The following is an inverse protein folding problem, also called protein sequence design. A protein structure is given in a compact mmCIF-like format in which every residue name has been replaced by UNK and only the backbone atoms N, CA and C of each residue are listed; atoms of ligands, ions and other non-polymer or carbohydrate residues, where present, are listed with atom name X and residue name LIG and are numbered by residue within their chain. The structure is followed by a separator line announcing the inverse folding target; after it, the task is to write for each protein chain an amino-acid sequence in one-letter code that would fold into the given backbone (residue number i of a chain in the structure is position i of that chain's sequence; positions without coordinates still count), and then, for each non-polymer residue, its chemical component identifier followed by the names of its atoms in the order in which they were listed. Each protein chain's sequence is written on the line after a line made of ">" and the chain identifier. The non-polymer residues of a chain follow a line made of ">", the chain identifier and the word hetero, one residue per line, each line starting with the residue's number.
data_IF_360200444806
#
_entry.id   IF_360200444806
#
_cell.length_a   1.000
_cell.length_b   1.000
_cell.length_c   1.000
_cell.angle_alpha   90.00
_cell.angle_beta   90.00
_cell.angle_gamma   90.00
#
_symmetry.space_group_name_H-M   'P 1'
#
loop_
_entity.id
_entity.type
_entity.pdbx_description
1 polymer ?
#
# COMPACT_ATOMS: atom_id res chain seq x y z
N UNK A 1 -33.17 -52.24 49.40
CA UNK A 1 -33.77 -50.51 49.41
C UNK A 1 -32.62 -50.22 47.86
N UNK A 2 -33.17 -50.27 46.66
CA UNK A 2 -32.09 -50.04 45.74
C UNK A 2 -32.84 -48.45 44.98
N UNK A 3 -32.21 -47.51 44.71
CA UNK A 3 -32.93 -46.74 44.41
C UNK A 3 -33.07 -46.63 42.58
N UNK A 4 -33.53 -46.06 41.97
CA UNK A 4 -34.15 -46.39 40.72
C UNK A 4 -32.96 -45.84 39.41
N UNK A 5 -32.50 -46.41 38.61
CA UNK A 5 -32.07 -45.59 37.40
C UNK A 5 -33.04 -44.90 36.81
N UNK A 6 -33.22 -43.23 36.12
CA UNK A 6 -33.47 -42.71 35.23
C UNK A 6 -33.36 -42.79 34.21
N UNK A 7 -34.01 -43.36 32.94
CA UNK A 7 -33.86 -43.84 31.82
C UNK A 7 -33.98 -42.27 30.85
N UNK A 8 -33.19 -41.76 30.62
CA UNK A 8 -33.37 -41.01 29.65
C UNK A 8 -33.66 -41.33 27.99
N UNK A 9 -34.64 -40.78 27.48
CA UNK A 9 -34.96 -41.33 25.90
C UNK A 9 -34.77 -40.15 25.35
N UNK A 10 -34.22 -40.60 23.93
CA UNK A 10 -33.94 -40.14 22.83
C UNK A 10 -34.77 -40.31 21.42
N UNK A 11 -35.59 -38.94 21.21
CA UNK A 11 -35.96 -38.32 20.46
C UNK A 11 -35.55 -37.75 19.25
N UNK A 12 -36.14 -38.04 18.25
CA UNK A 12 -36.02 -38.62 16.81
C UNK A 12 -35.33 -37.64 15.60
N UNK A 13 -34.76 -38.92 14.75
CA UNK A 13 -34.40 -38.73 13.18
C UNK A 13 -35.44 -38.02 12.13
N UNK A 14 -35.21 -36.69 12.03
CA UNK A 14 -35.97 -35.87 10.55
C UNK A 14 -35.29 -36.80 9.14
N UNK A 15 -36.16 -37.34 8.70
CA UNK A 15 -36.03 -38.10 7.48
C UNK A 15 -36.12 -36.84 6.63
N UNK A 16 -34.88 -36.79 5.65
CA UNK A 16 -35.59 -35.75 4.46
C UNK A 16 -35.64 -36.80 3.21
N UNK A 17 -36.11 -36.57 2.58
CA UNK A 17 -37.08 -37.45 1.16
C UNK A 17 -36.12 -36.80 0.09
N UNK A 18 -35.69 -38.16 -0.88
CA UNK A 18 -35.61 -38.17 -2.31
C UNK A 18 -36.55 -37.06 -3.23
N UNK A 19 -36.28 -36.70 -4.51
CA UNK A 19 -37.58 -36.88 -5.19
C UNK A 19 -36.10 -36.10 -6.02
N UNK A 20 -36.51 -37.12 -7.23
CA UNK A 20 -36.14 -36.86 -8.42
C UNK A 20 -36.27 -36.17 -9.89
N UNK A 21 -36.01 -35.48 -10.88
CA UNK A 21 -36.94 -35.10 -11.83
C UNK A 21 -35.75 -34.21 -13.00
N UNK A 22 -36.37 -33.68 -13.87
CA UNK A 22 -35.47 -34.35 -15.02
C UNK A 22 -34.44 -33.53 -15.61
N UNK A 23 -33.57 -34.50 -16.34
CA UNK A 23 -32.61 -33.61 -17.36
C UNK A 23 -33.40 -33.33 -18.44
N UNK A 24 -32.88 -32.24 -19.12
CA UNK A 24 -32.96 -30.93 -20.53
C UNK A 24 -31.47 -30.94 -20.75
N UNK A 25 -31.43 -32.30 -22.08
CA UNK A 25 -30.25 -32.44 -23.24
C UNK A 25 -30.11 -31.41 -23.52
N UNK A 26 -29.21 -31.05 -24.83
CA UNK A 26 -28.82 -30.03 -25.96
C UNK A 26 -28.43 -28.92 -25.91
N UNK A 27 -27.60 -28.12 -26.18
CA UNK A 27 -26.78 -28.78 -27.44
C UNK A 27 -25.10 -28.47 -27.88
N UNK A 28 -24.55 -29.73 -28.60
CA UNK A 28 -23.23 -29.31 -28.52
C UNK A 28 -22.84 -27.90 -29.72
N UNK A 29 -21.98 -27.39 -29.58
CA UNK A 29 -20.87 -26.95 -30.39
C UNK A 29 -19.50 -26.70 -29.77
N UNK A 30 -18.75 -26.99 -29.83
CA UNK A 30 -17.32 -27.82 -30.76
C UNK A 30 -16.45 -26.31 -31.56
N UNK A 31 -15.38 -26.16 -30.69
CA UNK A 31 -14.04 -25.50 -31.47
C UNK A 31 -13.07 -25.49 -30.02
N UNK A 32 -11.63 -25.88 -30.43
CA UNK A 32 -11.00 -26.62 -30.85
C UNK A 32 -9.89 -26.31 -30.63
N UNK A 33 -8.72 -27.44 -30.91
CA UNK A 33 -7.73 -27.91 -30.11
C UNK A 33 -6.87 -26.38 -30.29
N UNK A 34 -5.72 -26.18 -29.05
CA UNK A 34 -4.62 -25.48 -29.22
C UNK A 34 -3.68 -25.67 -28.16
N UNK A 35 -3.52 -27.04 -28.88
CA UNK A 35 -2.14 -27.38 -27.60
C UNK A 35 -0.87 -26.62 -27.71
N UNK A 36 -0.33 -25.83 -27.13
CA UNK A 36 0.64 -24.95 -26.95
C UNK A 36 1.31 -25.20 -25.74
N UNK A 37 2.68 -26.22 -25.80
CA UNK A 37 3.23 -26.07 -24.43
C UNK A 37 4.05 -25.33 -24.24
N UNK A 38 4.08 -24.83 -22.82
CA UNK A 38 4.72 -23.99 -22.25
C UNK A 38 5.93 -24.72 -21.92
N UNK A 39 7.26 -24.47 -21.79
CA UNK A 39 8.51 -24.84 -21.01
C UNK A 39 8.57 -24.70 -19.82
N UNK A 40 8.18 -25.63 -19.03
CA UNK A 40 8.59 -26.06 -17.48
C UNK A 40 10.28 -25.47 -17.49
N UNK A 41 10.59 -24.08 -17.54
CA UNK A 41 11.85 -23.14 -17.15
C UNK A 41 12.28 -23.36 -15.35
N UNK A 42 12.19 -24.11 -15.26
CA UNK A 42 12.74 -24.29 -13.55
C UNK A 42 13.73 -23.12 -13.17
N UNK A 43 13.10 -22.35 -12.56
CA UNK A 43 13.58 -21.39 -11.84
C UNK A 43 13.77 -21.55 -10.21
N UNK A 44 15.42 -22.77 -9.95
CA UNK A 44 15.89 -23.23 -9.16
C UNK A 44 16.43 -21.90 -8.92
N UNK A 45 16.10 -21.06 -8.45
CA UNK A 45 16.56 -19.91 -7.61
C UNK A 45 16.10 -19.61 -6.11
N UNK A 46 15.83 -20.62 -5.36
CA UNK A 46 15.21 -20.59 -3.96
C UNK A 46 16.64 -19.67 -3.34
N UNK A 47 16.46 -18.86 -2.19
CA UNK A 47 17.35 -18.18 -1.52
C UNK A 47 17.92 -19.51 -0.77
N UNK A 48 19.27 -19.80 -1.04
CA UNK A 48 20.13 -19.89 0.46
C UNK A 48 19.62 -19.35 1.63
N UNK A 49 18.74 -19.64 2.49
CA UNK A 49 18.94 -19.21 3.44
C UNK A 49 20.12 -20.09 3.88
N UNK A 50 21.04 -19.57 3.71
CA UNK A 50 22.43 -19.91 4.64
C UNK A 50 22.17 -20.40 6.15
N UNK A 51 21.81 -20.91 6.90
CA UNK A 51 21.79 -21.12 8.40
C UNK A 51 23.02 -20.72 8.66
N UNK A 52 22.98 -19.32 8.32
CA UNK A 52 24.28 -19.01 9.57
C UNK A 52 23.75 -19.13 10.99
N UNK A 53 24.30 -20.51 11.65
CA UNK A 53 24.36 -20.94 12.44
C UNK A 53 25.35 -19.84 12.96
N UNK A 54 25.55 -18.84 13.33
CA UNK A 54 26.28 -17.97 14.35
C UNK A 54 26.53 -18.72 15.64
N UNK A 55 27.84 -19.66 14.91
CA UNK A 55 29.03 -20.12 15.91
C UNK A 55 29.45 -19.05 16.77
N UNK A 56 29.02 -18.80 17.84
CA UNK A 56 29.58 -17.45 18.80
C UNK A 56 30.56 -18.38 19.30
N UNK A 57 31.51 -17.84 18.77
CA UNK A 57 33.06 -18.18 19.17
C UNK A 57 33.19 -18.15 20.83
N UNK A 58 33.73 -19.15 20.93
CA UNK A 58 33.86 -19.95 22.16
C UNK A 58 34.88 -19.20 22.59
N UNK A 59 35.05 -18.11 22.83
CA UNK A 59 35.47 -16.51 23.56
C UNK A 59 34.51 -15.77 23.96
N UNK A 60 33.46 -15.78 23.98
CA UNK A 60 32.64 -14.73 25.17
C UNK A 60 33.06 -15.12 26.47
N UNK A 61 33.37 -14.42 27.09
CA UNK A 61 33.75 -14.35 28.52
C UNK A 61 33.07 -15.44 29.55
N UNK A 62 33.09 -16.28 29.93
CA UNK A 62 31.82 -16.71 31.01
C UNK A 62 31.19 -15.99 31.45
N UNK A 63 30.14 -15.72 31.87
CA UNK A 63 29.33 -14.59 32.51
C UNK A 63 29.75 -15.22 34.16
N UNK A 64 30.70 -14.37 34.61
CA UNK A 64 31.10 -14.95 35.67
C UNK A 64 29.89 -14.81 37.01
N UNK A 65 29.84 -16.27 37.31
CA UNK A 65 28.53 -16.77 37.95
C UNK A 65 29.24 -16.28 39.52
N UNK A 66 29.15 -15.24 39.97
CA UNK A 66 29.45 -14.69 41.16
C UNK A 66 28.04 -14.28 41.71
N UNK A 67 26.71 -14.50 42.62
CA UNK A 67 27.05 -16.24 43.40
C UNK A 67 25.32 -15.74 44.29
N UNK A 68 24.64 -16.36 44.68
CA UNK A 68 23.60 -16.66 45.77
C UNK A 68 22.45 -16.07 45.51
N UNK A 69 22.32 -14.38 44.50
CA UNK A 69 21.45 -13.71 44.21
C UNK A 69 20.46 -14.30 43.82
N UNK A 70 20.89 -15.13 42.82
CA UNK A 70 19.60 -15.93 41.48
C UNK A 70 18.53 -16.29 42.31
N UNK A 71 18.39 -16.80 43.33
CA UNK A 71 17.11 -17.44 44.03
C UNK A 71 15.84 -16.01 44.15
N UNK A 72 16.17 -15.02 44.19
CA UNK A 72 15.11 -14.00 44.66
C UNK A 72 13.88 -13.81 43.36
N UNK A 73 12.91 -14.09 44.16
CA UNK A 73 11.96 -13.93 42.93
C UNK A 73 11.18 -14.81 41.67
N UNK A 74 11.89 -15.17 41.22
CA UNK A 74 11.80 -16.82 40.39
C UNK A 74 10.38 -17.83 40.27
N UNK A 75 9.88 -17.81 41.86
CA UNK A 75 8.73 -18.53 41.96
C UNK A 75 7.28 -17.57 41.85
N UNK A 76 8.10 -16.12 42.68
CA UNK A 76 7.08 -15.29 42.17
C UNK A 76 6.76 -14.44 40.97
N UNK A 77 7.73 -15.22 40.07
CA UNK A 77 7.47 -14.60 38.61
C UNK A 77 7.14 -15.57 37.96
N UNK A 78 7.08 -16.70 38.35
CA UNK A 78 6.62 -17.65 37.57
C UNK A 78 5.10 -17.80 37.71
N UNK A 79 5.09 -17.40 39.34
CA UNK A 79 3.47 -17.42 39.07
C UNK A 79 2.47 -15.70 38.54
N UNK A 80 3.21 -14.99 38.41
CA UNK A 80 3.08 -13.94 37.49
C UNK A 80 3.02 -14.18 35.76
N UNK A 81 3.93 -14.84 35.52
CA UNK A 81 3.69 -15.50 34.10
C UNK A 81 2.43 -16.70 33.77
N UNK A 82 2.16 -17.16 35.05
CA UNK A 82 1.18 -18.15 34.61
C UNK A 82 -0.33 -16.98 35.31
N UNK A 83 -0.25 -16.50 35.59
CA UNK A 83 -1.57 -15.11 36.01
C UNK A 83 -1.47 -14.24 34.36
N UNK A 84 -1.01 -14.30 33.95
CA UNK A 84 -0.99 -13.49 32.48
C UNK A 84 -1.09 -13.94 31.50
N UNK A 85 -0.74 -15.82 31.43
CA UNK A 85 -0.74 -16.60 30.65
C UNK A 85 -2.77 -16.53 30.83
N UNK A 86 -2.66 -17.08 31.58
CA UNK A 86 -4.46 -17.04 32.01
C UNK A 86 -5.37 -15.80 31.70
N UNK A 87 -5.05 -14.64 31.81
CA UNK A 87 -5.54 -13.38 31.88
C UNK A 87 -5.64 -12.26 30.91
N UNK A 88 -4.34 -12.09 30.48
CA UNK A 88 -4.02 -11.72 29.10
C UNK A 88 -3.55 -12.30 27.81
N UNK A 89 -3.12 -13.66 27.58
CA UNK A 89 -2.73 -13.77 26.27
C UNK A 89 -4.16 -14.59 25.47
N UNK A 90 -5.05 -15.13 26.44
CA UNK A 90 -6.57 -15.57 25.46
C UNK A 90 -7.01 -13.83 24.52
N UNK A 91 -6.61 -13.04 25.25
CA UNK A 91 -7.04 -11.83 23.98
C UNK A 91 -6.00 -11.27 23.03
N UNK A 92 -5.29 -12.24 23.35
CA UNK A 92 -4.18 -12.45 21.77
C UNK A 92 -5.14 -13.28 20.82
N UNK A 93 -5.77 -14.53 21.24
CA UNK A 93 -6.37 -15.40 20.66
C UNK A 93 -7.77 -14.93 19.89
N UNK A 94 -8.77 -14.19 20.95
CA UNK A 94 -9.56 -13.29 20.40
C UNK A 94 -9.70 -11.93 19.11
N UNK A 95 -9.07 -11.35 19.77
CA UNK A 95 -8.37 -10.45 18.92
C UNK A 95 -7.91 -11.00 17.19
N UNK A 96 -7.26 -12.24 16.65
CA UNK A 96 -7.05 -13.08 15.71
C UNK A 96 -8.05 -13.58 15.18
N UNK A 97 -9.38 -14.01 15.79
CA UNK A 97 -10.37 -14.46 15.49
C UNK A 97 -11.07 -13.18 14.99
N UNK A 98 -11.20 -11.79 15.48
CA UNK A 98 -11.48 -10.40 15.81
C UNK A 98 -10.85 -9.74 14.52
N UNK A 99 -10.30 -10.30 14.00
CA UNK A 99 -9.39 -9.71 12.88
C UNK A 99 -10.04 -9.62 11.79
N UNK A 100 -10.97 -8.41 11.05
CA UNK A 100 -12.04 -8.71 10.70
C UNK A 100 -11.98 -9.28 8.89
N UNK A 101 -13.01 -9.42 8.47
CA UNK A 101 -13.20 -9.91 7.29
C UNK A 101 -12.26 -8.90 6.23
N UNK A 102 -12.35 -9.09 4.94
CA UNK A 102 -12.01 -8.16 4.25
C UNK A 102 -13.26 -6.98 4.32
N UNK A 103 -13.18 -5.94 3.85
CA UNK A 103 -14.10 -5.10 2.82
C UNK A 103 -14.18 -5.37 1.50
N UNK A 104 -15.62 -6.18 1.59
CA UNK A 104 -16.10 -6.51 0.48
C UNK A 104 -16.65 -5.71 -0.26
N UNK A 105 -16.60 -4.06 -0.62
CA UNK A 105 -17.54 -3.21 -0.86
C UNK A 105 -15.94 -2.58 -1.94
N UNK A 106 -14.76 -2.98 -1.40
CA UNK A 106 -13.62 -2.21 -2.23
C UNK A 106 -13.51 -3.30 -3.51
N UNK A 107 -12.77 -2.67 -4.34
CA UNK A 107 -12.31 -3.15 -5.76
C UNK A 107 -11.45 -4.00 -5.39
N UNK A 108 -10.61 -4.20 -4.89
CA UNK A 108 -9.30 -5.11 -4.56
C UNK A 108 -8.08 -5.09 -5.39
N UNK A 109 -8.04 -3.65 -5.73
CA UNK A 109 -6.89 -2.85 -6.37
C UNK A 109 -7.28 -0.98 -6.77
N UNK A 110 -6.68 -0.68 -6.98
CA UNK A 110 -6.69 0.94 -7.12
C UNK A 110 -7.68 0.67 -8.45
N UNK A 111 -8.57 1.61 -8.79
CA UNK A 111 -9.09 2.19 -9.61
C UNK A 111 -8.47 3.08 -10.63
N UNK A 112 -7.12 3.61 -10.43
CA UNK A 112 -6.41 4.29 -11.43
C UNK A 112 -4.82 3.99 -10.67
N UNK A 113 -4.25 3.46 -11.92
CA UNK A 113 -2.90 3.42 -12.14
C UNK A 113 -2.39 4.73 -12.20
N UNK A 114 -1.59 4.92 -11.13
CA UNK A 114 -0.67 6.60 -11.94
C UNK A 114 0.31 6.11 -12.81
N UNK A 115 0.00 7.13 -13.50
CA UNK A 115 1.05 7.04 -14.79
C UNK A 115 2.20 7.66 -14.87
N UNK A 116 2.36 8.84 -13.74
CA UNK A 116 3.87 9.07 -13.10
C UNK A 116 4.17 8.33 -11.75
N UNK A 117 5.47 8.26 -12.07
CA UNK A 117 5.61 7.31 -10.45
C UNK A 117 6.08 8.15 -9.99
N UNK A 118 5.83 8.17 -8.37
CA UNK A 118 5.95 9.07 -7.59
C UNK A 118 7.01 9.61 -7.20
N UNK A 119 7.39 10.94 -7.42
CA UNK A 119 8.93 11.34 -7.08
C UNK A 119 9.44 11.22 -5.20
N UNK A 120 10.44 10.53 -5.15
CA UNK A 120 10.50 10.79 -3.77
C UNK A 120 10.54 9.05 -3.01
N UNK A 121 10.52 8.77 -1.75
CA UNK A 121 11.01 7.56 -1.21
C UNK A 121 9.63 7.68 -0.85
N UNK A 122 8.63 8.63 0.23
CA UNK A 122 7.84 8.20 0.94
C UNK A 122 6.52 7.91 0.00
N UNK A 123 6.43 8.80 -1.16
CA UNK A 123 5.08 8.46 -1.80
C UNK A 123 5.21 7.51 -2.95
N UNK A 124 6.66 7.18 -3.06
CA UNK A 124 6.39 5.42 -3.33
C UNK A 124 5.79 4.14 -2.23
N UNK A 125 6.19 4.57 -0.87
CA UNK A 125 5.66 3.80 0.44
C UNK A 125 4.21 4.03 0.39
N UNK A 126 3.82 5.42 -0.14
CA UNK A 126 2.64 5.76 0.04
C UNK A 126 1.61 5.14 -0.35
N UNK A 127 1.62 5.09 -2.13
CA UNK A 127 1.31 3.91 -2.97
C UNK A 127 1.54 2.66 -2.84
N UNK A 128 2.52 1.97 -2.41
CA UNK A 128 2.54 0.70 -1.99
C UNK A 128 1.94 0.31 -1.25
N UNK A 129 1.75 0.96 0.18
CA UNK A 129 0.40 0.78 1.11
C UNK A 129 -0.46 0.99 1.16
N UNK A 130 -0.99 1.76 0.28
CA UNK A 130 -2.73 1.84 -0.29
C UNK A 130 -2.84 1.11 -1.49
N UNK A 131 -1.63 0.31 -2.52
CA UNK A 131 -1.66 -0.67 -2.96
C UNK A 131 -2.17 -1.89 -1.80
N UNK A 132 -1.61 -2.45 -1.31
CA UNK A 132 -1.74 -3.48 0.15
C UNK A 132 -3.16 -3.41 0.70
N UNK A 133 -3.01 -2.16 0.84
CA UNK A 133 -4.38 -2.15 1.08
C UNK A 133 -6.15 -2.14 0.87
N UNK A 134 -5.84 -1.95 -0.63
CA UNK A 134 -6.55 -2.22 -1.57
C UNK A 134 -6.79 -3.61 -1.77
N UNK A 135 -5.48 -4.33 -2.04
CA UNK A 135 -5.68 -5.85 -2.43
C UNK A 135 -5.94 -6.62 -0.89
N UNK A 136 -5.93 -6.03 0.02
CA UNK A 136 -6.27 -6.96 1.37
C UNK A 136 -7.65 -6.70 1.88
N UNK A 137 -8.58 -5.97 1.14
CA UNK A 137 -10.08 -5.47 1.33
C UNK A 137 -9.72 -4.61 2.84
N UNK A 138 -8.84 -3.69 2.86
CA UNK A 138 -8.40 -2.77 4.37
C UNK A 138 -8.46 -3.55 5.15
N UNK A 139 -7.61 -4.76 5.00
CA UNK A 139 -7.75 -5.50 6.24
C UNK A 139 -6.33 -4.94 7.07
N UNK A 140 -5.70 -4.72 8.56
CA UNK A 140 -4.76 -4.49 9.53
C UNK A 140 -3.71 -4.55 8.54
N UNK A 141 -2.71 -3.68 8.49
CA UNK A 141 -1.51 -3.93 8.01
C UNK A 141 -0.25 -5.43 7.87
N UNK A 142 -0.42 -5.77 9.47
CA UNK A 142 -0.21 -7.39 9.74
C UNK A 142 -1.06 -8.26 9.50
N UNK A 143 -2.00 -8.21 8.47
CA UNK A 143 -2.32 -9.41 7.55
C UNK A 143 -2.00 -9.41 6.35
N UNK A 144 -1.71 -7.81 6.13
CA UNK A 144 -1.95 -7.64 4.73
C UNK A 144 -0.35 -8.22 3.76
N UNK A 145 0.74 -8.69 4.53
CA UNK A 145 1.53 -9.45 4.35
C UNK A 145 1.65 -10.69 4.44
N UNK A 146 2.04 -11.90 3.99
CA UNK A 146 2.52 -12.99 4.71
C UNK A 146 3.67 -12.88 5.07
N UNK A 147 4.92 -12.16 5.24
CA UNK A 147 5.83 -12.00 6.32
C UNK A 147 5.17 -12.00 7.79
N UNK A 148 4.20 -10.51 7.49
CA UNK A 148 3.76 -9.89 9.22
C UNK A 148 3.13 -10.89 9.64
N UNK A 149 2.35 -11.71 8.70
CA UNK A 149 1.36 -12.96 9.67
C UNK A 149 2.38 -14.07 9.73
N UNK A 150 3.13 -14.27 9.12
CA UNK A 150 4.22 -15.35 9.67
C UNK A 150 4.85 -14.66 11.14
N UNK A 151 5.44 -13.55 11.59
CA UNK A 151 5.85 -12.25 12.10
C UNK A 151 4.88 -12.65 13.75
N UNK A 152 3.86 -12.25 13.39
CA UNK A 152 2.73 -12.17 14.30
C UNK A 152 2.39 -13.72 14.91
N UNK A 153 2.27 -14.50 13.96
CA UNK A 153 2.21 -15.89 14.56
C UNK A 153 3.31 -16.14 15.48
N UNK A 154 4.68 -16.47 14.75
CA UNK A 154 5.91 -16.49 15.75
C UNK A 154 6.33 -15.73 16.92
N UNK A 155 5.49 -14.92 16.95
CA UNK A 155 5.59 -13.74 18.06
C UNK A 155 4.80 -14.11 19.35
N UNK A 156 3.37 -14.41 18.67
CA UNK A 156 2.50 -14.74 19.45
C UNK A 156 2.95 -16.13 20.25
N UNK A 157 3.13 -17.64 19.33
CA UNK A 157 3.88 -18.57 19.23
C UNK A 157 5.33 -18.47 20.55
N UNK A 158 6.31 -17.93 20.71
CA UNK A 158 7.27 -17.92 21.25
C UNK A 158 6.75 -17.22 22.60
N UNK A 159 6.16 -16.35 22.83
CA UNK A 159 5.07 -15.80 23.91
C UNK A 159 4.36 -16.70 24.47
N UNK A 160 3.43 -17.59 23.84
CA UNK A 160 3.12 -18.87 24.57
C UNK A 160 3.90 -19.56 24.89
N UNK A 161 5.10 -20.00 24.84
CA UNK A 161 5.83 -20.85 24.82
C UNK A 161 6.88 -20.33 26.30
N UNK A 162 7.11 -18.92 26.15
CA UNK A 162 7.35 -18.25 27.15
C UNK A 162 6.84 -18.08 28.87
N UNK A 163 5.20 -17.97 28.46
CA UNK A 163 4.42 -18.01 29.19
C UNK A 163 4.40 -19.26 30.21
N UNK A 164 4.73 -20.51 29.48
CA UNK A 164 4.37 -21.84 29.87
C UNK A 164 5.95 -22.57 30.43
N UNK A 165 7.02 -21.76 30.58
CA UNK A 165 7.90 -22.38 31.27
C UNK A 165 8.07 -22.58 32.29
N UNK A 166 8.80 -24.09 32.80
CA UNK A 166 8.68 -24.37 33.92
C UNK A 166 9.22 -23.23 35.01
N UNK A 167 9.04 -23.45 36.53
CA UNK A 167 9.86 -22.27 37.32
C UNK A 167 11.48 -22.83 36.90
N UNK A 168 12.10 -22.33 37.01
CA UNK A 168 13.61 -22.46 37.00
C UNK A 168 14.54 -21.51 37.79
N UNK A 169 15.30 -21.72 38.10
CA UNK A 169 16.27 -20.37 38.82
C UNK A 169 16.67 -19.56 38.02
N UNK A 170 16.59 -19.18 36.79
CA UNK A 170 16.84 -18.55 35.63
C UNK A 170 16.23 -17.85 34.94
N UNK A 171 14.80 -17.75 35.25
CA UNK A 171 13.70 -17.25 34.94
C UNK A 171 13.91 -15.63 34.98
N UNK A 172 14.69 -15.31 35.74
CA UNK A 172 14.50 -13.80 35.96
C UNK A 172 15.67 -12.77 35.09
N UNK A 173 16.72 -14.42 34.44
CA UNK A 173 17.78 -13.72 33.31
C UNK A 173 17.39 -13.09 32.12
N UNK A 174 17.82 -12.33 31.37
CA UNK A 174 17.70 -12.13 30.26
C UNK A 174 16.34 -11.67 29.46
N UNK A 175 15.21 -11.14 30.49
CA UNK A 175 14.37 -10.62 30.06
C UNK A 175 14.34 -9.35 29.47
N UNK A 176 14.68 -8.62 30.07
CA UNK A 176 14.77 -7.46 29.30
C UNK A 176 15.37 -7.17 27.80
N UNK A 177 16.47 -8.21 27.16
CA UNK A 177 16.80 -8.77 26.09
C UNK A 177 15.92 -9.22 24.87
N UNK A 178 14.89 -9.77 25.53
CA UNK A 178 14.31 -11.14 24.79
C UNK A 178 12.75 -9.78 25.16
N UNK A 179 12.26 -9.25 25.58
CA UNK A 179 11.34 -8.42 25.57
C UNK A 179 11.36 -7.29 24.41
N UNK A 180 12.96 -6.22 24.47
CA UNK A 180 13.32 -5.86 23.40
C UNK A 180 13.48 -6.57 22.13
N UNK A 181 13.71 -8.20 21.72
CA UNK A 181 13.66 -8.32 20.58
C UNK A 181 12.15 -8.69 19.95
N UNK A 182 11.16 -9.03 21.00
CA UNK A 182 9.43 -9.39 20.55
C UNK A 182 8.72 -8.01 20.43
N UNK A 183 9.36 -6.82 20.75
CA UNK A 183 8.77 -5.37 20.47
C UNK A 183 9.26 -5.13 19.16
N UNK A 184 11.17 -5.29 18.98
CA UNK A 184 11.39 -5.62 17.29
C UNK A 184 10.18 -5.78 16.32
N UNK A 185 10.68 -7.04 16.63
CA UNK A 185 9.14 -7.66 15.24
C UNK A 185 7.97 -7.60 15.12
N UNK A 186 7.38 -7.47 16.24
CA UNK A 186 5.93 -6.93 16.49
C UNK A 186 6.18 -5.08 15.73
N UNK A 187 7.43 -4.56 15.93
CA UNK A 187 7.38 -3.23 14.65
C UNK A 187 7.64 -3.12 13.74
N UNK A 188 7.93 -4.12 13.20
CA UNK A 188 8.31 -4.39 11.70
C UNK A 188 6.79 -5.06 11.08
N UNK A 189 6.29 -5.77 12.14
CA UNK A 189 4.85 -6.23 11.65
C UNK A 189 3.43 -5.49 11.37
N UNK A 190 3.08 -4.73 12.46
CA UNK A 190 2.11 -3.56 12.47
C UNK A 190 2.52 -2.52 11.58
N UNK A 191 3.48 -2.18 11.43
CA UNK A 191 4.02 -0.50 11.18
C UNK A 191 3.90 0.64 11.73
N UNK A 192 4.64 1.51 11.82
CA UNK A 192 4.99 2.33 12.73
C UNK A 192 3.38 3.56 12.42
N UNK A 193 2.48 3.90 13.34
CA UNK A 193 1.47 4.94 13.37
C UNK A 193 2.49 6.40 13.12
N UNK A 194 3.18 7.13 13.17
CA UNK A 194 4.11 8.10 13.33
C UNK A 194 4.66 7.87 11.25
N UNK A 195 5.15 6.60 11.20
CA UNK A 195 5.00 6.10 9.60
C UNK A 195 3.77 6.73 8.27
N UNK A 196 2.56 5.85 9.21
CA UNK A 196 0.99 6.71 8.18
C UNK A 196 0.79 7.79 8.31
N UNK A 197 1.03 8.60 9.46
CA UNK A 197 0.99 9.91 9.21
C UNK A 197 1.67 10.83 8.79
N UNK A 198 3.15 10.85 8.53
CA UNK A 198 4.19 10.86 7.60
C UNK A 198 3.92 10.57 5.80
N UNK A 199 3.03 9.74 5.45
CA UNK A 199 2.65 8.74 4.26
C UNK A 199 1.66 9.68 4.53
N UNK A 200 0.64 9.92 5.06
CA UNK A 200 -0.45 10.36 4.60
C UNK A 200 -0.38 12.37 4.53
N UNK A 201 0.96 12.71 4.95
CA UNK A 201 1.18 13.83 4.54
C UNK A 201 1.89 14.25 3.34
N UNK A 202 2.77 13.51 3.24
CA UNK A 202 3.59 13.23 2.33
C UNK A 202 2.59 12.89 0.91
N UNK A 203 1.92 12.17 0.75
CA UNK A 203 0.42 11.94 -0.37
C UNK A 203 -0.30 12.76 -0.15
N UNK A 204 -0.95 13.64 0.57
CA UNK A 204 -1.50 15.27 0.92
C UNK A 204 -0.85 16.24 -0.27
N UNK A 205 0.42 16.26 -0.05
CA UNK A 205 1.58 17.07 -0.95
C UNK A 205 1.17 16.64 -2.16
N UNK A 206 1.37 15.61 -3.11
CA UNK A 206 1.11 14.69 -3.74
C UNK A 206 -0.35 15.04 -4.86
N UNK A 207 -1.14 14.95 -3.89
CA UNK A 207 -2.64 14.93 -4.81
C UNK A 207 -2.79 16.23 -4.97
N UNK A 208 -2.62 17.12 -4.04
CA UNK A 208 -2.67 18.80 -4.10
C UNK A 208 -2.00 19.52 -5.03
N UNK A 209 -0.65 19.25 -5.33
CA UNK A 209 0.30 19.19 -6.57
C UNK A 209 -0.24 18.70 -7.87
N UNK A 210 -1.15 17.42 -7.71
CA UNK A 210 -1.52 16.93 -8.82
C UNK A 210 -2.68 17.35 -9.47
N UNK A 211 -4.20 17.83 -8.04
CA UNK A 211 -5.02 18.48 -8.88
C UNK A 211 -4.47 19.90 -9.20
N UNK A 212 -4.05 21.20 -8.64
CA UNK A 212 -3.32 21.84 -9.30
C UNK A 212 -3.05 22.13 -10.13
N UNK A 213 -2.05 20.83 -10.87
CA UNK A 213 -0.99 20.43 -11.88
C UNK A 213 -2.30 20.78 -12.99
N UNK A 214 -3.42 19.89 -12.68
CA UNK A 214 -4.22 19.78 -13.56
C UNK A 214 -5.48 20.56 -13.64
N UNK A 215 -5.55 21.05 -13.33
CA UNK A 215 -6.26 22.47 -13.07
C UNK A 215 -5.83 23.69 -14.07
N UNK A 216 -4.61 23.78 -13.82
CA UNK A 216 -3.98 24.95 -14.43
C UNK A 216 -3.62 24.43 -15.96
N UNK A 217 -3.73 23.05 -16.42
CA UNK A 217 -3.60 21.85 -17.82
C UNK A 217 -4.98 22.19 -18.26
N UNK A 218 -6.02 22.41 -17.33
CA UNK A 218 -7.65 22.37 -17.98
C UNK A 218 -8.33 24.35 -18.04
N UNK A 219 -6.88 25.29 -17.70
CA UNK A 219 -7.53 26.29 -17.96
C UNK A 219 -7.61 26.58 -19.45
N UNK A 220 -8.79 27.61 -19.58
CA UNK A 220 -9.32 27.91 -21.01
C UNK A 220 -8.34 28.92 -21.56
N UNK A 221 -7.39 27.87 -22.89
CA UNK A 221 -6.78 29.03 -23.46
C UNK A 221 -7.05 30.35 -23.49
N UNK A 222 -6.49 31.21 -22.96
CA UNK A 222 -6.72 32.72 -23.20
C UNK A 222 -7.27 33.59 -24.67
N UNK A 223 -8.73 33.22 -24.90
CA UNK A 223 -8.93 34.12 -26.34
C UNK A 223 -7.89 34.97 -26.47
N UNK A 224 -6.96 35.12 -27.42
CA UNK A 224 -6.82 36.29 -28.08
C UNK A 224 -6.76 37.55 -27.61
N UNK A 225 -6.54 38.23 -27.09
CA UNK A 225 -6.95 39.64 -27.08
C UNK A 225 -7.09 40.37 -28.02
N UNK A 226 -8.05 40.91 -28.12
CA UNK A 226 -8.16 41.78 -29.56
C UNK A 226 -6.76 42.81 -29.86
N UNK A 227 -5.80 42.72 -30.76
CA UNK A 227 -4.75 43.47 -30.99
C UNK A 227 -5.36 44.69 -30.79
N UNK A 228 -4.77 46.01 -29.88
CA UNK A 228 -5.24 47.39 -29.65
C UNK A 228 -5.43 47.64 -30.73
N UNK A 229 -6.53 48.50 -31.21
CA UNK A 229 -6.85 49.25 -32.27
C UNK A 229 -5.43 50.41 -32.96
N UNK A 230 -4.72 49.70 -34.07
CA UNK A 230 -3.78 50.28 -34.43
C UNK A 230 -4.12 51.79 -34.17
N UNK A 231 -3.35 52.61 -33.13
CA UNK A 231 -3.45 54.12 -32.68
C UNK A 231 -2.50 54.66 -33.62
N UNK A 232 -2.99 55.39 -34.58
CA UNK A 232 -2.60 55.95 -36.06
C UNK A 232 -0.77 56.42 -35.78
N UNK A 233 -0.10 55.04 -35.96
CA UNK A 233 1.13 55.09 -35.71
C UNK A 233 2.08 56.11 -36.89
N UNK A 234 2.50 57.23 -36.37
CA UNK A 234 3.26 58.29 -37.17
C UNK A 234 3.80 57.69 -38.64
N UNK A 235 3.27 57.70 -39.88
CA UNK A 235 4.63 56.68 -40.24
C UNK A 235 5.88 56.97 -41.34
N UNK A 236 6.29 57.50 -40.30
CA UNK A 236 7.83 57.55 -40.56
C UNK A 236 8.38 56.77 -38.92
N UNK A 237 7.90 55.90 -38.55
CA UNK A 237 8.18 54.85 -38.20
C UNK A 237 9.41 54.18 -38.49
N UNK A 238 10.30 53.87 -39.29
CA UNK A 238 11.81 53.65 -39.92
C UNK A 238 11.79 51.88 -39.82
N UNK A 239 11.18 51.56 -40.12
CA UNK A 239 11.80 49.94 -40.23
C UNK A 239 12.76 49.97 -40.51
N UNK A 240 13.59 49.42 -39.37
CA UNK A 240 15.09 49.47 -39.25
C UNK A 240 15.48 47.77 -39.41
N UNK A 241 16.23 48.06 -40.66
CA UNK A 241 16.51 46.19 -41.24
C UNK A 241 16.59 45.11 -39.88
N UNK A 242 15.96 44.27 -40.75
CA UNK A 242 16.43 43.16 -38.97
C UNK A 242 17.57 42.63 -39.31
N UNK A 243 18.50 43.28 -39.22
CA UNK A 243 19.54 42.16 -38.64
C UNK A 243 19.82 41.55 -37.67
N UNK A 244 20.08 40.03 -37.89
CA UNK A 244 19.77 39.13 -36.96
C UNK A 244 19.19 37.76 -37.01
N UNK A 245 18.44 36.96 -38.18
CA UNK A 245 18.44 35.80 -38.45
C UNK A 245 19.45 35.22 -38.69
N UNK A 246 20.06 35.03 -37.93
CA UNK A 246 21.71 34.06 -38.44
C UNK A 246 20.98 32.66 -38.10
N UNK A 247 21.20 32.26 -39.19
CA UNK A 247 21.21 30.83 -39.60
C UNK A 247 21.65 29.95 -38.99
N UNK A 248 21.32 29.41 -37.85
CA UNK A 248 22.10 28.04 -36.79
C UNK A 248 21.75 26.83 -38.01
N UNK A 249 22.04 26.44 -39.14
CA UNK A 249 22.42 25.69 -40.05
C UNK A 249 23.09 24.69 -38.92
N UNK A 250 22.84 23.72 -38.24
CA UNK A 250 23.45 23.01 -37.40
C UNK A 250 23.78 21.96 -38.28
N UNK A 251 24.71 21.02 -38.46
CA UNK A 251 25.26 20.31 -39.57
C UNK A 251 25.30 18.95 -39.37
N UNK A 252 25.23 17.64 -39.69
CA UNK A 252 24.94 16.51 -39.53
C UNK A 252 26.25 16.08 -39.44
N UNK A 253 26.54 15.41 -38.38
CA UNK A 253 27.33 14.57 -38.33
C UNK A 253 27.01 12.65 -38.51
N UNK A 254 26.75 12.23 -40.19
CA UNK A 254 26.14 10.78 -40.39
C UNK A 254 27.95 10.11 -39.43
N UNK A 255 27.30 9.06 -38.77
CA UNK A 255 27.68 7.74 -38.20
C UNK A 255 27.24 6.32 -38.52
N UNK A 256 27.72 5.64 -39.64
CA UNK A 256 27.32 4.68 -40.11
C UNK A 256 27.32 3.85 -39.02
N UNK A 257 26.43 2.44 -39.63
CA UNK A 257 26.01 1.25 -38.59
C UNK A 257 27.07 0.06 -38.94
N UNK A 258 27.54 0.07 -37.71
CA UNK A 258 28.63 -1.19 -38.38
C UNK A 258 27.68 -2.52 -37.30
N UNK A 259 26.99 -3.43 -38.79
CA UNK A 259 26.58 -4.64 -38.21
C UNK A 259 27.60 -5.77 -37.58
N UNK A 260 27.15 -6.50 -36.42
CA UNK A 260 28.00 -7.64 -35.65
C UNK A 260 27.92 -8.76 -37.07
N UNK A 261 28.85 -9.79 -37.41
CA UNK A 261 28.14 -11.23 -38.24
C UNK A 261 27.37 -12.26 -37.05
N UNK A 262 26.61 -13.37 -38.17
CA UNK A 262 26.28 -14.44 -37.35
C UNK A 262 27.50 -15.40 -37.59
N UNK A 263 27.93 -16.57 -36.70
CA UNK A 263 28.41 -17.99 -36.99
C UNK A 263 28.84 -17.89 -35.56
N UNK A 264 28.91 -19.42 -35.05
CA UNK A 264 28.59 -20.82 -35.34
C UNK A 264 28.27 -21.89 -34.32
N UNK A 265 27.37 -22.81 -34.28
CA UNK A 265 26.95 -23.65 -33.74
C UNK A 265 28.16 -24.53 -33.37
N UNK A 266 28.44 -24.93 -32.07
CA UNK A 266 29.50 -25.78 -31.96
C UNK A 266 29.39 -26.86 -30.17
N UNK A 267 29.38 -27.77 -30.65
CA UNK A 267 28.84 -28.93 -29.23
C UNK A 267 30.17 -28.68 -27.91
N UNK A 268 29.95 -29.28 -27.42
CA UNK A 268 30.35 -30.08 -25.86
C UNK A 268 31.79 -29.58 -25.11
N UNK A 269 32.25 -30.07 -23.88
CA UNK A 269 31.46 -30.64 -23.01
C UNK A 269 31.40 -30.16 -21.16
N UNK A 270 31.07 -30.36 -20.77
CA UNK A 270 31.24 -29.84 -19.07
C UNK A 270 32.66 -29.85 -18.30
N UNK A 271 33.00 -28.90 -17.62
CA UNK A 271 34.00 -28.91 -16.64
C UNK A 271 34.17 -28.20 -15.40
N UNK A 272 33.31 -28.67 -14.20
CA UNK A 272 33.45 -28.33 -12.74
C UNK A 272 35.38 -27.72 -12.72
N UNK A 273 34.82 -26.22 -12.36
CA UNK A 273 36.11 -25.78 -11.64
C UNK A 273 35.40 -24.79 -10.71
N UNK A 274 35.96 -24.47 -9.58
CA UNK A 274 35.76 -23.91 -8.11
C UNK A 274 36.49 -22.54 -8.87
N UNK A 275 35.36 -21.25 -8.24
CA UNK A 275 35.71 -19.97 -8.31
C UNK A 275 36.70 -19.54 -7.49
N UNK A 276 37.35 -18.61 -7.61
CA UNK A 276 38.38 -17.59 -6.82
C UNK A 276 37.89 -16.53 -6.26
N UNK A 277 37.68 -16.46 -5.02
CA UNK A 277 37.29 -15.68 -4.59
C UNK A 277 38.16 -14.21 -4.84
N UNK A 278 37.68 -13.04 -5.14
CA UNK A 278 38.24 -11.97 -5.68
C UNK A 278 38.01 -10.91 -4.38
N UNK A 279 38.58 -10.62 -3.88
CA UNK A 279 38.65 -9.46 -2.72
C UNK A 279 38.71 -7.95 -4.01
N UNK A 280 37.34 -7.73 -3.87
CA UNK A 280 37.35 -6.58 -4.49
C UNK A 280 37.79 -5.31 -3.78
N UNK A 281 38.45 -4.98 -4.23
CA UNK A 281 39.64 -3.23 -4.08
C UNK A 281 37.86 -2.49 -4.00
N UNK A 282 37.56 -1.03 -3.06
CA UNK A 282 37.15 -0.23 -3.92
C UNK A 282 37.47 0.82 -4.64
N UNK A 283 37.19 0.44 -6.14
CA UNK A 283 37.87 1.50 -7.55
C UNK A 283 36.53 2.51 -6.88
N UNK A 284 37.23 3.61 -6.97
CA UNK A 284 37.14 4.67 -6.57
C UNK A 284 35.65 5.16 -7.96
N UNK A 285 34.86 5.16 -7.82
CA UNK A 285 33.50 5.37 -8.67
C UNK A 285 33.59 7.09 -9.00
N UNK A 286 33.82 7.18 -9.78
CA UNK A 286 33.86 8.95 -10.50
C UNK A 286 32.04 9.50 -10.03
N UNK A 287 31.71 9.99 -9.27
CA UNK A 287 30.81 10.58 -8.69
C UNK A 287 30.09 10.72 -10.07
N UNK A 288 29.20 11.05 -10.89
CA UNK A 288 28.56 11.56 -11.69
C UNK A 288 28.46 13.21 -10.80
N UNK A 289 29.17 14.27 -11.21
CA UNK A 289 29.19 15.59 -10.42
C UNK A 289 27.77 16.06 -11.19
N UNK A 290 26.91 16.20 -9.85
CA UNK A 290 25.44 16.46 -10.36
C UNK A 290 26.14 18.06 -10.51
N UNK A 291 25.89 18.55 -11.83
CA UNK A 291 26.00 19.43 -12.74
C UNK A 291 24.38 20.45 -12.12
N UNK A 292 24.88 20.78 -10.65
CA UNK A 292 23.59 22.03 -9.96
C UNK A 292 23.71 22.68 -11.49
N UNK A 293 22.43 22.32 -11.93
CA UNK A 293 21.72 23.53 -13.63
C UNK A 293 21.47 24.48 -12.55
N UNK A 294 22.70 25.60 -12.31
CA UNK A 294 21.48 26.97 -11.82
C UNK A 294 21.40 27.70 -12.27
N UNK A 295 20.99 27.20 -13.61
CA UNK A 295 19.48 27.68 -14.58
C UNK A 295 18.56 28.08 -14.17
N UNK A 296 18.26 28.91 -12.60
CA UNK A 296 16.81 29.16 -12.33
C UNK A 296 17.09 29.81 -13.44
N UNK A 297 16.14 29.92 -14.22
CA UNK A 297 15.60 31.24 -15.09
C UNK A 297 15.71 32.82 -14.41
N UNK A 298 16.29 33.42 -14.81
CA UNK A 298 16.65 35.05 -14.43
C UNK A 298 15.17 35.81 -14.05
N UNK A 299 14.79 35.40 -12.83
CA UNK A 299 13.49 36.29 -12.74
C UNK A 299 13.67 37.68 -13.09
N UNK A 300 13.25 38.32 -14.25
CA UNK A 300 12.65 39.29 -14.42
C UNK A 300 12.50 39.84 -13.15
N UNK A 301 13.63 40.57 -12.75
CA UNK A 301 13.47 41.69 -11.29
C UNK A 301 11.72 42.92 -11.24
N UNK A 302 11.56 42.96 -12.28
CA UNK A 302 10.49 44.07 -13.15
C UNK A 302 8.86 43.14 -13.00
N UNK A 303 9.21 42.04 -12.85
CA UNK A 303 7.65 41.02 -12.44
C UNK A 303 7.46 40.80 -10.94
N UNK A 304 6.22 41.27 -10.11
CA UNK A 304 5.90 40.78 -9.39
C UNK A 304 5.97 39.22 -8.80
N UNK A 305 6.45 39.28 -8.24
CA UNK A 305 6.44 37.37 -8.16
C UNK A 305 5.42 36.66 -8.16
N UNK A 306 5.58 35.62 -8.66
CA UNK A 306 4.23 34.71 -8.93
C UNK A 306 3.67 34.29 -7.68
N UNK A 307 2.40 34.74 -7.39
CA UNK A 307 2.09 34.08 -6.21
C UNK A 307 1.91 32.81 -6.08
N UNK A 308 2.74 31.53 -5.49
CA UNK A 308 2.45 30.09 -5.20
C UNK A 308 0.90 29.74 -5.29
N UNK A 309 0.84 28.71 -5.90
CA UNK A 309 -0.59 28.10 -5.90
C UNK A 309 -0.71 27.71 -4.18
N UNK A 310 -1.98 28.05 -3.97
CA UNK A 310 -2.13 27.71 -2.44
C UNK A 310 -2.34 26.34 -2.43
N UNK A 311 -1.62 25.50 -1.50
CA UNK A 311 -2.17 23.92 -1.39
C UNK A 311 -3.73 23.88 -0.80
N UNK A 312 -4.30 22.40 -1.75
CA UNK A 312 -5.60 22.40 -1.19
C UNK A 312 -5.65 21.49 -0.08
N UNK A 313 -6.51 21.86 0.71
CA UNK A 313 -7.07 20.75 1.97
C UNK A 313 -7.82 19.70 1.34
N UNK A 314 -7.15 18.69 1.92
CA UNK A 314 -7.73 16.98 1.17
C UNK A 314 -8.07 15.91 2.54
N UNK A 315 -7.80 16.53 3.70
CA UNK A 315 -8.12 15.59 4.60
C UNK A 315 -8.94 15.32 5.11
N UNK A 316 -10.15 15.98 4.50
CA UNK A 316 -11.46 15.14 4.96
C UNK A 316 -12.11 14.75 3.24
N UNK A 317 -13.50 13.71 3.63
CA UNK A 317 -13.79 13.18 2.46
C UNK A 317 -14.47 13.77 1.71
N UNK A 318 -14.82 15.15 2.58
CA UNK A 318 -15.68 16.19 1.55
C UNK A 318 -15.29 17.18 0.99
N UNK A 319 -13.61 17.40 1.23
CA UNK A 319 -12.13 18.19 0.48
C UNK A 319 -12.00 17.30 -0.73
N UNK A 320 -11.88 16.03 -0.40
CA UNK A 320 -11.46 15.27 -1.42
C UNK A 320 -12.34 15.04 -2.52
N UNK A 321 -13.45 14.77 -2.58
CA UNK A 321 -15.03 14.90 -3.05
C UNK A 321 -15.31 16.50 -3.78
N UNK A 322 -15.09 17.25 -3.68
CA UNK A 322 -14.77 18.90 -3.92
C UNK A 322 -13.86 18.89 -4.86
N UNK A 323 -12.41 18.43 -4.69
CA UNK A 323 -11.04 18.67 -5.50
C UNK A 323 -11.68 17.70 -6.55
N UNK A 324 -12.23 16.24 -6.61
CA UNK A 324 -13.01 15.78 -7.95
C UNK A 324 -13.92 16.19 -8.59
N UNK A 325 -14.92 16.93 -8.38
CA UNK A 325 -16.04 17.64 -8.68
C UNK A 325 -14.63 19.26 -9.38
N UNK A 326 -14.27 19.94 -8.68
CA UNK A 326 -13.28 20.81 -9.28
C UNK A 326 -12.77 20.55 -10.80
N UNK A 327 -11.98 19.18 -10.46
CA UNK A 327 -11.25 18.56 -11.56
C UNK A 327 -12.66 18.26 -12.82
N UNK A 328 -13.40 17.88 -12.70
CA UNK A 328 -14.74 17.15 -13.37
C UNK A 328 -15.14 18.68 -14.17
N UNK A 329 -15.54 19.72 -13.49
CA UNK A 329 -16.25 20.98 -13.64
C UNK A 329 -14.60 21.80 -14.12
N UNK A 330 -13.75 21.92 -14.33
CA UNK A 330 -12.85 22.49 -15.16
C UNK A 330 -12.48 21.59 -16.56
N UNK A 331 -12.54 20.49 -15.87
CA UNK A 331 -12.55 19.40 -17.40
C UNK A 331 -13.84 19.81 -18.54
N UNK A 332 -14.93 20.38 -18.20
CA UNK A 332 -16.17 20.78 -19.04
C UNK A 332 -16.28 22.34 -19.44
N UNK A 333 -15.32 22.85 -18.14
CA UNK A 333 -15.38 24.87 -19.19
C UNK A 333 -13.68 24.36 -19.83
N UNK A 334 -13.42 23.46 -19.77
CA UNK A 334 -12.07 23.77 -21.17
C UNK A 334 -12.65 22.99 -22.43
N UNK A 335 -13.52 22.53 -22.45
CA UNK A 335 -14.29 21.96 -23.77
C UNK A 335 -13.19 20.46 -23.58
N UNK A 336 -12.71 19.93 -22.71
CA UNK A 336 -12.09 18.82 -22.91
C UNK A 336 -12.82 17.36 -22.92
N UNK A 337 -13.89 17.51 -22.11
CA UNK A 337 -15.53 17.11 -21.86
C UNK A 337 -16.35 17.81 -22.87
N UNK A 338 -17.34 16.94 -23.78
CA UNK A 338 -18.01 17.59 -24.23
C UNK A 338 -19.51 17.52 -23.50
N UNK A 339 -20.03 18.74 -23.67
CA UNK A 339 -20.86 19.43 -22.55
C UNK A 339 -22.76 18.70 -23.19
N UNK A 340 -22.27 17.83 -23.73
CA UNK A 340 -23.76 16.82 -23.77
C UNK A 340 -24.65 16.45 -22.67
N UNK A 341 -25.14 17.50 -22.01
CA UNK A 341 -26.08 17.35 -21.10
C UNK A 341 -27.01 16.15 -21.12
N UNK A 342 -27.32 15.89 -22.10
CA UNK A 342 -28.71 14.93 -22.24
C UNK A 342 -28.18 13.25 -22.15
N UNK A 343 -26.73 13.49 -22.58
CA UNK A 343 -26.06 11.97 -23.13
C UNK A 343 -25.51 11.44 -21.84
N UNK A 344 -24.78 12.57 -20.94
CA UNK A 344 -23.85 12.12 -19.55
C UNK A 344 -25.10 11.98 -18.51
N UNK A 345 -26.09 12.64 -18.09
CA UNK A 345 -26.95 12.44 -17.02
C UNK A 345 -27.85 10.76 -17.57
N UNK A 346 -28.42 10.28 -18.73
CA UNK A 346 -28.84 9.02 -18.49
C UNK A 346 -27.81 8.12 -18.82
N UNK A 347 -26.74 7.97 -18.95
CA UNK A 347 -25.34 7.16 -18.92
C UNK A 347 -25.24 7.18 -17.90
N UNK A 348 -25.22 7.91 -16.77
CA UNK A 348 -24.81 8.24 -15.42
C UNK A 348 -26.26 7.38 -14.45
N UNK A 349 -27.11 7.28 -15.06
CA UNK A 349 -28.41 6.73 -14.39
C UNK A 349 -28.35 5.54 -14.73
N UNK A 350 -27.85 5.20 -16.07
CA UNK A 350 -28.36 3.55 -16.70
C UNK A 350 -26.58 2.80 -16.08
N UNK A 351 -25.85 3.91 -15.38
CA UNK A 351 -24.52 2.69 -15.20
C UNK A 351 -24.70 2.96 -13.46
N UNK A 352 -25.92 3.44 -12.65
CA UNK A 352 -26.16 3.22 -11.36
C UNK A 352 -27.42 1.85 -11.74
N UNK A 353 -28.15 1.76 -12.15
CA UNK A 353 -28.99 1.06 -12.67
C UNK A 353 -28.17 -0.49 -13.10
N UNK A 354 -27.86 -0.98 -13.18
CA UNK A 354 -26.95 -2.14 -13.05
C UNK A 354 -28.03 -3.03 -12.57
N UNK A 355 -29.28 -4.07 -13.09
CA UNK A 355 -30.08 -4.73 -12.06
C UNK A 355 -29.21 -5.49 -10.98
N UNK A 356 -28.68 -5.30 -9.89
CA UNK A 356 -28.57 -5.92 -8.73
C UNK A 356 -30.09 -6.28 -8.13
N UNK A 357 -30.60 -7.27 -8.97
CA UNK A 357 -31.55 -8.63 -8.69
C UNK A 357 -31.31 -9.59 -7.95
N UNK A 358 -31.24 -9.03 -6.59
CA UNK A 358 -31.99 -9.89 -5.55
C UNK A 358 -31.59 -9.19 -4.32
N UNK A 359 -32.00 -8.31 -3.32
CA UNK A 359 -32.26 -7.94 -1.98
C UNK A 359 -33.70 -7.68 -2.08
N UNK A 360 -33.71 -8.61 -0.84
CA UNK A 360 -35.35 -8.12 0.11
C UNK A 360 -35.73 -6.72 0.46
N UNK A 361 -36.94 -6.23 0.68
CA UNK A 361 -36.96 -4.96 0.94
C UNK A 361 -37.43 -5.12 2.44
N UNK A 362 -36.86 -4.04 3.57
CA UNK A 362 -37.71 -3.34 4.75
C UNK A 362 -36.68 -4.35 5.83
N UNK A 363 -35.85 -3.29 6.19
CA UNK A 363 -35.39 -3.31 7.11
C UNK A 363 -34.81 -1.62 7.28
N UNK A 364 -35.51 -0.55 8.11
CA UNK A 364 -34.80 0.59 8.50
C UNK A 364 -33.75 0.73 9.08
N UNK A 365 -33.21 0.84 8.36
CA UNK A 365 -31.36 0.91 8.97
C UNK A 365 -31.39 1.92 9.99
N UNK A 366 -31.38 1.65 11.44
CA UNK A 366 -31.18 2.92 12.27
C UNK A 366 -29.10 3.22 12.00
N UNK A 367 -29.00 4.64 11.70
CA UNK A 367 -27.72 5.43 11.70
C UNK A 367 -27.36 5.28 12.96
N UNK A 368 -26.63 4.68 13.03
CA UNK A 368 -25.75 3.78 14.24
C UNK A 368 -24.10 3.66 13.74
N UNK A 369 -23.42 4.43 13.05
CA UNK A 369 -22.27 4.76 13.07
C UNK A 369 -21.18 3.81 12.58
N UNK A 370 -21.91 2.75 11.85
CA UNK A 370 -21.54 1.46 10.81
C UNK A 370 -20.89 1.37 9.89
N UNK A 371 -20.15 1.80 8.81
CA UNK A 371 -19.01 2.16 8.05
C UNK A 371 -19.49 1.84 7.08
N UNK A 372 -20.00 2.75 6.81
CA UNK A 372 -21.07 3.17 5.45
C UNK A 372 -20.11 4.53 4.30
N UNK A 373 -19.99 3.67 3.48
CA UNK A 373 -19.69 4.39 2.41
C UNK A 373 -18.09 4.67 2.35
N UNK A 374 -17.60 4.43 1.05
CA UNK A 374 -16.45 4.98 0.68
C UNK A 374 -16.88 6.04 -0.44
N UNK A 375 -17.56 6.87 0.15
CA UNK A 375 -18.25 8.25 -1.12
C UNK A 375 -17.04 8.66 -2.53
N UNK A 376 -15.69 9.38 -1.81
CA UNK A 376 -14.94 9.45 -2.41
C UNK A 376 -14.30 7.65 -3.25
N UNK A 377 -14.50 6.61 -3.33
CA UNK A 377 -14.26 5.93 -3.76
C UNK A 377 -15.20 5.66 -4.82
N UNK A 378 -16.67 6.13 -4.58
CA UNK A 378 -17.59 5.49 -5.67
C UNK A 378 -18.03 6.75 -6.48
N UNK A 379 -17.35 7.46 -6.17
CA UNK A 379 -16.92 9.43 -7.22
C UNK A 379 -15.92 8.57 -8.10
N UNK A 380 -15.05 8.19 -7.76
CA UNK A 380 -13.81 7.72 -8.57
C UNK A 380 -14.15 6.68 -9.37
N UNK A 381 -15.01 5.38 -8.72
CA UNK A 381 -15.55 4.43 -9.89
C UNK A 381 -16.42 5.10 -11.22
N UNK A 382 -17.36 6.09 -10.50
CA UNK A 382 -18.64 6.98 -11.32
C UNK A 382 -17.20 7.72 -12.46
N UNK A 383 -16.45 8.28 -11.99
CA UNK A 383 -15.18 9.14 -13.39
C UNK A 383 -14.35 8.14 -14.24
N UNK A 384 -13.99 7.12 -13.89
CA UNK A 384 -13.54 5.77 -14.31
C UNK A 384 -13.32 6.02 -15.75
N UNK A 385 -15.21 5.94 -16.43
CA UNK A 385 -15.65 5.78 -17.91
C UNK A 385 -14.91 7.16 -18.64
N UNK A 386 -14.85 8.03 -18.27
CA UNK A 386 -13.80 9.83 -18.60
C UNK A 386 -12.87 9.80 -19.21
N UNK A 387 -11.71 8.92 -18.91
CA UNK A 387 -10.70 8.51 -18.86
C UNK A 387 -10.05 6.95 -19.40
N UNK A 388 -10.84 5.66 -19.13
CA UNK A 388 -10.48 4.36 -19.13
C UNK A 388 -11.50 4.03 -20.25
N UNK A 389 -11.24 2.74 -20.93
CA UNK A 389 -12.29 2.26 -21.92
C UNK A 389 -11.64 2.10 -23.18
N UNK A 390 -12.23 1.49 -24.04
CA UNK A 390 -12.06 1.24 -25.37
C UNK A 390 -12.36 2.74 -26.48
N UNK A 391 -13.50 4.03 -25.56
CA UNK A 391 -13.29 5.31 -25.87
C UNK A 391 -13.77 5.64 -24.80
N UNK A 392 -12.55 6.89 -24.35
CA UNK A 392 -12.72 7.52 -22.89
C UNK A 392 -13.70 8.89 -23.37
N UNK A 393 -14.07 9.32 -22.74
CA UNK A 393 -14.65 10.69 -23.27
C UNK A 393 -13.88 11.76 -23.08
N UNK A 394 -13.09 11.72 -22.57
CA UNK A 394 -12.08 12.72 -22.96
C UNK A 394 -10.69 12.34 -23.94
N UNK A 395 -10.82 12.82 -24.92
CA UNK A 395 -10.36 12.76 -26.26
C UNK A 395 -8.76 12.78 -26.37
N UNK A 396 -8.04 14.30 -25.52
CA UNK A 396 -6.87 14.74 -25.46
C UNK A 396 -6.21 13.24 -24.68
N UNK A 397 -5.33 13.35 -24.96
CA UNK A 397 -3.77 12.31 -24.08
C UNK A 397 -3.76 12.77 -22.97
N UNK A 398 -3.34 14.13 -23.09
CA UNK A 398 -2.22 14.95 -21.97
C UNK A 398 -3.49 15.50 -20.80
N UNK A 399 -4.33 15.16 -21.47
CA UNK A 399 -5.45 15.71 -20.34
C UNK A 399 -5.84 14.78 -19.43
N UNK A 400 -6.26 13.88 -20.32
CA UNK A 400 -6.68 12.47 -19.67
C UNK A 400 -5.41 11.42 -18.64
N UNK A 401 -4.06 12.32 -19.25
CA UNK A 401 -3.12 11.25 -18.33
C UNK A 401 -2.46 12.79 -17.24
N UNK A 402 -3.32 13.35 -17.09
CA UNK A 402 -2.73 14.69 -15.93
C UNK A 402 -4.43 13.90 -14.76
N UNK A 403 -5.47 14.11 -15.42
CA UNK A 403 -6.67 13.32 -14.87
C UNK A 403 -6.57 12.18 -14.05
N UNK A 404 -5.97 10.76 -14.99
CA UNK A 404 -5.25 9.35 -14.00
C UNK A 404 -4.52 10.25 -12.95
N UNK A 405 -3.28 11.32 -13.39
CA UNK A 405 -2.43 10.90 -12.29
C UNK A 405 -3.46 11.83 -10.60
N UNK A 406 -3.90 12.72 -11.43
CA UNK A 406 -4.98 13.21 -10.12
C UNK A 406 -5.63 12.28 -9.57
N UNK A 407 -6.68 11.67 -10.44
CA UNK A 407 -7.33 10.52 -9.41
C UNK A 407 -6.60 9.65 -8.60
N UNK A 408 -5.82 8.84 -9.39
CA UNK A 408 -4.80 7.73 -8.59
C UNK A 408 -4.61 8.39 -7.43
N UNK A 409 -3.97 9.95 -7.18
CA UNK A 409 -3.62 10.91 -6.10
C UNK A 409 -4.23 10.71 -4.80
N UNK A 410 -5.19 11.06 -5.29
CA UNK A 410 -6.77 10.79 -4.34
C UNK A 410 -6.83 9.96 -4.00
N UNK A 411 -7.33 8.71 -4.65
CA UNK A 411 -7.41 7.57 -4.22
C UNK A 411 -6.53 6.81 -2.97
N UNK A 412 -5.75 7.01 -3.76
CA UNK A 412 -4.11 6.39 -2.50
C UNK A 412 -4.43 7.10 -1.52
N UNK A 413 -4.70 8.40 -1.09
CA UNK A 413 -5.01 9.47 -0.08
C UNK A 413 -6.24 8.84 0.90
N UNK A 414 -7.30 8.27 0.20
CA UNK A 414 -8.24 7.93 0.65
C UNK A 414 -8.14 6.64 1.11
N UNK A 415 -7.43 5.68 0.70
CA UNK A 415 -7.07 4.49 1.08
C UNK A 415 -5.94 4.62 2.66
N UNK A 416 -5.24 5.21 2.77
CA UNK A 416 -4.79 5.77 3.62
C UNK A 416 -5.48 6.38 4.74
N UNK A 417 -6.35 7.56 4.52
CA UNK A 417 -7.16 7.90 5.40
C UNK A 417 -7.90 7.05 5.99
N UNK A 418 -8.05 6.18 5.29
CA UNK A 418 -9.65 4.77 6.09
C UNK A 418 -8.53 3.58 6.31
N UNK A 419 -7.71 3.33 6.48
CA UNK A 419 -6.85 2.54 7.13
C UNK A 419 -7.43 2.45 8.56
N UNK A 420 -7.57 1.11 8.80
CA UNK A 420 -8.21 0.40 9.99
C UNK A 420 -7.27 1.76 11.40
N UNK A 421 -7.65 2.24 12.20
CA UNK A 421 -6.65 2.46 13.27
C UNK A 421 -6.26 1.04 13.97
N UNK A 422 -4.85 0.74 14.15
CA UNK A 422 -5.01 -0.26 14.89
C UNK A 422 -5.55 0.30 16.51
N UNK A 423 -6.77 -0.69 16.67
CA UNK A 423 -7.56 -0.31 17.76
C UNK A 423 -6.55 -0.99 18.82
N UNK A 424 -6.94 -0.85 20.04
CA UNK A 424 -6.40 -1.25 21.41
C UNK A 424 -6.61 -2.63 21.45
N UNK A 425 -7.80 -3.55 20.84
CA UNK A 425 -8.22 -4.50 20.96
C UNK A 425 -7.69 -5.24 19.65
N UNK A 426 -6.48 -4.79 18.78
CA UNK A 426 -6.25 -4.88 17.84
C UNK A 426 -4.93 -6.52 18.12
N UNK A 427 -4.70 -7.46 17.08
CA UNK A 427 -3.43 -8.75 17.51
C UNK A 427 -2.15 -8.00 17.66
N UNK A 428 -1.47 -6.94 17.01
CA UNK A 428 -0.11 -6.46 17.73
C UNK A 428 -0.58 -5.63 19.36
N UNK A 429 -1.84 -5.00 19.29
CA UNK A 429 -1.62 -4.06 20.68
C UNK A 429 -1.93 -5.06 22.00
N UNK A 430 -2.98 -6.47 21.33
CA UNK A 430 -2.89 -7.35 22.73
C UNK A 430 -1.92 -7.57 22.72
N UNK A 431 -0.74 -8.36 21.65
CA UNK A 431 0.58 -8.91 22.08
C UNK A 431 1.57 -8.25 22.67
N UNK A 432 1.07 -6.69 22.55
CA UNK A 432 2.01 -5.96 23.15
C UNK A 432 1.97 -5.69 24.51
N UNK A 433 0.54 -5.66 25.02
CA UNK A 433 0.13 -5.35 26.42
C UNK A 433 0.56 -6.70 26.97
N UNK A 434 0.61 -8.31 26.15
CA UNK A 434 1.42 -9.44 27.39
C UNK A 434 2.87 -9.03 27.26
N UNK A 435 3.82 -8.63 26.15
CA UNK A 435 5.02 -7.96 26.70
C UNK A 435 5.10 -7.03 27.72
N UNK A 436 4.42 -5.93 27.67
CA UNK A 436 4.16 -5.28 28.81
C UNK A 436 3.40 -5.59 30.17
N UNK A 437 3.00 -6.33 30.44
CA UNK A 437 2.66 -7.06 31.29
C UNK A 437 3.95 -8.24 31.89
N UNK A 438 4.27 -8.73 31.53
CA UNK A 438 5.78 -9.66 31.66
C UNK A 438 6.42 -8.71 31.78
N UNK A 439 7.06 -7.77 31.14
CA UNK A 439 7.96 -6.36 31.85
C UNK A 439 7.84 -5.87 33.20
N UNK A 440 6.32 -6.03 33.64
CA UNK A 440 6.31 -5.29 34.87
C UNK A 440 6.02 -6.14 35.57
N UNK A 441 5.64 -7.08 35.43
CA UNK A 441 5.62 -8.68 36.55
C UNK A 441 7.42 -9.02 36.55
N UNK A 442 8.44 -8.70 35.73
CA UNK A 442 9.21 -9.07 36.05
C UNK A 442 10.46 -7.66 36.84
N UNK A 443 9.80 -6.52 36.47
CA UNK A 443 10.54 -5.34 37.76
C UNK A 443 10.05 -5.47 38.28
N UNK A 444 8.79 -6.46 38.94
CA UNK A 444 8.03 -6.20 40.44
C UNK A 444 9.10 -7.41 41.36
N UNK A 445 8.94 -8.62 40.25
CA UNK A 445 8.88 -9.83 40.99
C UNK A 445 10.54 -10.12 40.90
N UNK A 446 11.77 -9.88 40.05
CA UNK A 446 12.94 -10.32 39.69
C UNK A 446 14.32 -9.18 40.72
N UNK A 447 13.64 -8.39 41.48
CA UNK A 447 14.03 -7.29 41.66
C UNK A 447 14.72 -7.59 43.16
N UNK A 448 16.10 -8.34 42.97
CA UNK A 448 17.15 -8.71 44.19
C UNK A 448 17.97 -7.34 44.48
N UNK A 449 17.45 -6.16 45.57
CA UNK A 449 18.19 -5.54 46.01
C UNK A 449 17.69 -4.37 46.22
N UNK A 450 17.04 -3.79 47.10
CA UNK A 450 17.26 -1.99 47.24
C UNK A 450 16.49 -2.18 48.29
N UNK A 451 16.45 -2.84 49.59
CA UNK A 451 16.82 -2.99 50.93
C UNK A 451 17.63 -3.35 52.15
#
# INVERSE_FOLDING_TARGET
>A
MPRARTMIDPSPIRRHAARGGPRARRLRLAAGLAVLGLPLVGLAAGPAAGQSVVKLGADAPAPSASGTDAACGAPKYHAALSEIRASRYPAVKAAREDAGAPDESLPGRLIFNPIAAPGGGEARRALAAANQLARSGNRPAWMASSDSRWIIKEVSNELGRYLAQDETEFLCGGVPDYLKTMRSYLARAGGDPASLDALKAAQTGIASSSVLATLDALRPVPLPTPAPAIRDMPASAELRPAVGLATVRSAAADEPAAAPPAAAAGDAPPSGQPQPTIDAEPTGGTAPAATADTSSPVEDPDLPPLAEPKPLALATDAERLAALDALVEAALASGALPQDDAAISTRQTAALATPSDAMPSGAEVANDGTAEGRPVLDRLLTLRPLVYGARPEIRDVAVRRQLIDAFAAIEVLDYLAHRPAENADSVPAAIAGVIDAIAAAHAKNCGCGAD
#
